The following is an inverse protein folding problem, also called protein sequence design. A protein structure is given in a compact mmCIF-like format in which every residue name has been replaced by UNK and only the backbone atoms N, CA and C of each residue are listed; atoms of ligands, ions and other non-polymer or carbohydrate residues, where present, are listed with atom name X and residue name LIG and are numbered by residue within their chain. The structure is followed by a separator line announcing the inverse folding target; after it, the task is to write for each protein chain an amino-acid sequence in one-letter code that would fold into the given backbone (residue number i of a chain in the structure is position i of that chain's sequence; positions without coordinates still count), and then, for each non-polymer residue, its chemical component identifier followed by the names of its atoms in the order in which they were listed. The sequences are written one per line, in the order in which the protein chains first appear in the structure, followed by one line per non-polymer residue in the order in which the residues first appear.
data_IF_944708643003
#
_entry.id   IF_944708643003
#
_cell.length_a   1.000
_cell.length_b   1.000
_cell.length_c   1.000
_cell.angle_alpha   90.00
_cell.angle_beta   90.00
_cell.angle_gamma   90.00
#
_symmetry.space_group_name_H-M   'P 1'
#
loop_
_entity.id
_entity.type
_entity.pdbx_description
1 polymer ?
#
# COMPACT_ATOMS: atom_id res chain seq x y z
N UNK A 1 10.40 -0.62 10.10
CA UNK A 1 8.94 -1.61 9.93
C UNK A 1 7.92 -1.51 11.04
N UNK A 2 6.73 -1.47 10.22
CA UNK A 2 5.87 -1.59 11.71
C UNK A 2 5.41 -3.38 12.01
N UNK A 3 5.25 -3.62 13.21
CA UNK A 3 4.25 -4.96 13.88
C UNK A 3 3.10 -5.11 13.27
N UNK A 4 2.36 -5.73 12.64
CA UNK A 4 1.16 -5.59 12.13
C UNK A 4 0.73 -6.49 13.75
N UNK A 5 -0.72 -6.11 13.75
CA UNK A 5 -1.60 -6.64 14.85
C UNK A 5 -1.75 -8.61 14.95
N UNK A 6 -1.43 -9.06 14.32
CA UNK A 6 -0.91 -10.80 13.81
C UNK A 6 0.04 -10.72 14.50
N UNK A 7 0.32 -12.33 15.02
CA UNK A 7 1.78 -12.91 16.10
C UNK A 7 2.13 -13.27 14.09
N UNK A 8 1.39 -13.96 13.37
CA UNK A 8 2.01 -14.42 12.05
C UNK A 8 2.19 -13.38 10.92
N UNK A 9 3.46 -13.65 9.85
CA UNK A 9 3.29 -12.61 8.72
C UNK A 9 3.02 -13.94 7.66
N UNK A 10 2.27 -13.53 6.54
CA UNK A 10 1.82 -14.77 5.43
C UNK A 10 2.97 -14.15 3.97
N UNK A 11 3.65 -13.12 4.43
CA UNK A 11 4.80 -12.34 3.43
C UNK A 11 6.07 -11.73 3.93
N UNK A 12 6.53 -12.11 2.75
CA UNK A 12 8.05 -11.24 3.31
C UNK A 12 8.00 -9.99 2.15
N UNK A 13 8.73 -8.90 2.53
CA UNK A 13 8.63 -8.08 1.79
C UNK A 13 9.93 -7.77 1.44
N UNK A 14 10.32 -7.06 0.00
CA UNK A 14 11.61 -6.52 -0.09
C UNK A 14 11.49 -5.09 -1.18
N UNK A 15 11.67 -3.46 -0.89
CA UNK A 15 11.64 -2.98 -1.27
C UNK A 15 12.97 -2.04 -2.06
N UNK A 16 13.13 -1.63 -3.06
CA UNK A 16 14.27 -0.91 -3.45
C UNK A 16 13.45 0.49 -4.07
N UNK A 17 14.14 1.53 -3.65
CA UNK A 17 14.11 3.29 -4.67
C UNK A 17 15.03 2.87 -5.81
N UNK A 18 14.63 3.14 -6.41
CA UNK A 18 15.34 3.14 -7.84
C UNK A 18 15.48 4.10 -8.60
N UNK A 19 16.19 5.39 -8.55
CA UNK A 19 16.53 6.66 -9.46
C UNK A 19 15.75 7.43 -8.79
N UNK A 20 15.38 7.21 -7.11
CA UNK A 20 14.13 8.72 -6.24
C UNK A 20 12.73 8.77 -6.62
N UNK A 21 12.33 7.94 -7.62
CA UNK A 21 11.13 8.05 -8.36
C UNK A 21 10.56 6.73 -8.75
N UNK A 22 11.16 5.67 -9.08
CA UNK A 22 10.83 4.12 -9.69
C UNK A 22 10.59 3.51 -7.94
N UNK A 23 9.78 3.11 -7.61
CA UNK A 23 10.21 1.86 -6.12
C UNK A 23 9.46 0.85 -6.33
N UNK A 24 10.74 -0.16 -6.89
CA UNK A 24 10.41 -1.59 -6.76
C UNK A 24 10.03 -2.55 -5.83
N UNK A 25 9.28 -3.08 -5.78
CA UNK A 25 8.91 -3.97 -4.54
C UNK A 25 8.67 -5.58 -4.72
N UNK A 26 9.24 -6.04 -4.29
CA UNK A 26 9.59 -7.83 -4.53
C UNK A 26 8.54 -8.59 -3.03
N UNK A 27 7.12 -9.05 -3.49
CA UNK A 27 6.94 -10.21 -2.19
C UNK A 27 6.91 -11.38 -2.69
N UNK A 28 6.83 -12.12 -1.36
CA UNK A 28 6.84 -13.58 -1.12
C UNK A 28 5.74 -14.11 -0.53
N UNK A 29 4.38 -14.36 -1.16
CA UNK A 29 3.22 -14.58 -0.47
C UNK A 29 3.09 -16.06 0.12
N UNK A 30 3.37 -16.73 1.52
CA UNK A 30 3.40 -18.00 2.20
C UNK A 30 2.42 -18.83 1.85
N UNK A 31 1.31 -17.98 1.92
CA UNK A 31 0.40 -19.18 1.89
C UNK A 31 -1.11 -17.69 1.26
N UNK A 32 -1.84 -18.29 0.67
CA UNK A 32 -2.92 -17.80 0.03
C UNK A 32 -4.31 -16.61 0.96
N UNK A 33 -4.26 -15.47 0.96
CA UNK A 33 -4.93 -14.36 1.50
C UNK A 33 -6.19 -14.25 1.90
N UNK A 34 -7.30 -14.97 1.98
CA UNK A 34 -8.61 -14.37 1.91
C UNK A 34 -8.88 -13.57 2.72
N UNK A 35 -9.98 -12.43 2.39
CA UNK A 35 -10.62 -11.58 3.23
C UNK A 35 -10.00 -10.16 3.77
N UNK A 36 -9.28 -9.77 2.78
CA UNK A 36 -7.82 -8.66 3.37
C UNK A 36 -8.56 -7.67 3.83
N UNK A 37 -8.05 -6.69 5.36
CA UNK A 37 -8.38 -5.99 5.82
C UNK A 37 -7.43 -5.06 5.30
N UNK A 38 -7.66 -3.90 5.13
CA UNK A 38 -6.85 -2.77 5.20
C UNK A 38 -7.27 -1.26 5.86
N UNK A 39 -6.07 -0.90 6.95
CA UNK A 39 -6.15 0.15 7.31
C UNK A 39 -5.36 1.11 7.04
N UNK A 40 -5.15 2.44 6.70
CA UNK A 40 -4.48 3.50 5.85
C UNK A 40 -4.55 4.62 6.44
N UNK A 41 -3.66 5.35 6.73
CA UNK A 41 -3.57 6.64 7.98
C UNK A 41 -2.54 7.54 7.39
N UNK A 42 -2.91 8.85 6.61
CA UNK A 42 -2.40 9.59 6.52
C UNK A 42 -2.19 10.82 7.50
N UNK A 43 -0.90 11.21 7.81
CA UNK A 43 -1.20 12.32 8.80
C UNK A 43 0.35 13.04 8.47
N UNK A 44 0.21 14.44 8.75
CA UNK A 44 1.05 15.18 8.81
C UNK A 44 1.40 16.66 9.79
N UNK A 45 2.43 16.58 10.14
CA UNK A 45 2.93 16.80 11.48
C UNK A 45 2.08 16.40 12.87
N UNK A 46 2.09 14.90 12.42
CA UNK A 46 1.01 14.52 13.59
C UNK A 46 -0.56 14.48 13.61
N UNK A 47 -0.79 15.30 12.82
CA UNK A 47 -2.24 15.59 12.46
C UNK A 47 -2.62 14.46 11.34
N UNK A 48 -3.79 13.56 11.90
CA UNK A 48 -4.39 12.71 11.19
C UNK A 48 -4.72 13.37 9.95
N UNK A 49 -4.84 13.40 8.79
CA UNK A 49 -5.41 13.82 7.72
C UNK A 49 -6.35 13.32 7.02
N UNK A 50 -6.18 11.84 6.45
CA UNK A 50 -7.18 10.91 6.11
C UNK A 50 -6.60 9.82 6.77
N UNK A 51 -7.99 8.72 6.96
CA UNK A 51 -8.26 7.28 7.32
C UNK A 51 -9.03 6.64 6.82
N UNK A 52 -8.49 5.63 6.10
CA UNK A 52 -9.27 4.43 5.30
C UNK A 52 -9.19 3.21 6.38
N UNK A 53 -10.41 2.68 6.60
CA UNK A 53 -10.53 1.45 6.91
C UNK A 53 -11.07 0.24 6.54
N UNK A 54 -11.46 -0.56 5.46
CA UNK A 54 -11.92 -1.33 5.24
C UNK A 54 -11.52 -3.15 5.20
N UNK A 55 -12.69 -4.01 5.42
CA UNK A 55 -12.42 -4.81 5.42
C UNK A 55 -12.56 -5.69 3.79
N UNK A 56 -13.97 -4.24 3.18
CA UNK A 56 -14.25 -4.98 1.66
C UNK A 56 -13.09 -4.30 0.73
N UNK A 57 -12.05 -4.94 0.59
CA UNK A 57 -11.36 -4.09 -0.56
C UNK A 57 -11.54 -4.39 -1.70
N UNK A 58 -11.94 -5.24 -2.03
CA UNK A 58 -12.72 -5.54 -3.14
C UNK A 58 -13.62 -5.41 -3.89
N UNK A 59 -15.26 -4.70 -3.05
CA UNK A 59 -16.13 -3.91 -3.34
C UNK A 59 -15.71 -2.52 -3.55
N UNK A 60 -14.84 -2.11 -3.06
CA UNK A 60 -14.40 -0.95 -3.00
C UNK A 60 -13.48 -0.40 -4.30
N UNK A 61 -14.17 1.14 -4.85
CA UNK A 61 -13.29 0.92 -6.13
C UNK A 61 -12.37 1.15 -6.63
N UNK A 62 -11.18 1.89 -5.52
CA UNK A 62 -10.05 2.58 -6.02
C UNK A 62 -9.39 1.54 -5.10
N UNK A 63 -9.54 0.20 -4.27
CA UNK A 63 -8.83 -0.39 -3.96
C UNK A 63 -8.65 -1.82 -4.83
N UNK A 64 -9.86 -2.04 -5.28
CA UNK A 64 -9.64 -3.49 -6.69
C UNK A 64 -8.63 -3.37 -7.32
N UNK A 65 -8.82 -2.35 -8.26
CA UNK A 65 -7.63 -2.00 -9.15
C UNK A 65 -6.24 -2.18 -8.45
N UNK A 66 -5.81 -1.48 -8.03
CA UNK A 66 -4.74 -0.87 -6.86
C UNK A 66 -4.55 -2.45 -6.52
N UNK A 67 -5.11 -3.50 -6.31
CA UNK A 67 -4.99 -5.03 -5.70
C UNK A 67 -4.54 -5.50 -7.17
N UNK A 68 -5.74 -5.48 -7.87
CA UNK A 68 -5.30 -6.12 -9.44
C UNK A 68 -3.79 -5.73 -9.96
N UNK A 69 -3.46 -4.89 -9.75
CA UNK A 69 -2.38 -4.11 -10.91
C UNK A 69 -0.80 -4.51 -9.80
N UNK A 70 -1.17 -4.60 -8.29
CA UNK A 70 0.31 -5.71 -7.56
C UNK A 70 -0.38 -6.63 -7.78
N UNK A 71 -1.29 -7.64 -6.97
CA UNK A 71 -1.64 -8.82 -6.89
C UNK A 71 -2.45 -9.52 -8.29
N UNK A 72 -1.92 -10.46 -8.56
CA UNK A 72 -2.82 -11.39 -9.60
C UNK A 72 -4.04 -11.42 -8.60
N UNK A 73 -5.36 -11.13 -8.29
CA UNK A 73 -6.30 -11.34 -7.36
C UNK A 73 -7.21 -12.02 -7.72
N UNK A 74 -7.61 -13.03 -7.30
CA UNK A 74 -9.23 -13.41 -8.18
C UNK A 74 -10.28 -12.99 -8.52
N UNK A 75 -11.44 -13.23 -8.83
CA UNK A 75 -12.65 -12.55 -8.88
C UNK A 75 -12.92 -12.18 -7.19
N UNK A 76 -12.45 -13.27 -6.66
CA UNK A 76 -13.21 -13.07 -4.86
C UNK A 76 -12.35 -12.34 -3.92
N UNK A 77 -10.77 -11.69 -4.70
CA UNK A 77 -10.15 -11.05 -4.68
C UNK A 77 -8.93 -11.93 -3.24
N UNK A 78 -8.76 -12.84 -3.43
CA UNK A 78 -7.84 -13.93 -3.04
C UNK A 78 -6.17 -13.54 -3.47
N UNK A 79 -5.52 -13.34 -2.16
CA UNK A 79 -4.08 -12.91 -3.00
C UNK A 79 -3.66 -14.55 -3.12
N UNK A 80 -3.21 -14.73 -3.97
CA UNK A 80 -2.72 -15.98 -3.89
C UNK A 80 -1.16 -16.86 -3.21
N UNK A 81 -0.50 -17.50 -2.90
CA UNK A 81 0.64 -17.80 -2.97
C UNK A 81 2.01 -17.80 -4.06
N UNK A 82 2.73 -17.21 -3.69
CA UNK A 82 3.75 -16.66 -4.63
C UNK A 82 4.63 -15.76 -4.51
N UNK A 83 5.55 -15.36 -5.73
CA UNK A 83 6.12 -14.43 -6.18
C UNK A 83 5.46 -13.64 -6.72
N UNK A 84 5.84 -12.45 -6.35
CA UNK A 84 5.22 -10.92 -6.70
C UNK A 84 6.23 -9.68 -7.57
N UNK A 85 6.56 -9.66 -8.49
CA UNK A 85 7.33 -8.07 -9.25
C UNK A 85 6.39 -7.11 -9.34
N UNK A 86 6.82 -6.04 -8.26
CA UNK A 86 6.45 -4.51 -9.15
C UNK A 86 7.47 -3.57 -8.90
N UNK A 87 7.15 -2.67 -9.94
CA UNK A 87 7.85 -1.39 -10.43
C UNK A 87 6.59 -0.44 -10.35
N UNK A 88 6.67 0.46 -9.61
CA UNK A 88 5.52 1.81 -9.74
C UNK A 88 6.39 2.58 -9.59
N UNK A 89 6.07 3.88 -10.86
CA UNK A 89 6.49 5.23 -11.08
C UNK A 89 5.78 6.55 -9.95
N UNK A 90 5.99 6.51 -8.48
CA UNK A 90 5.27 6.89 -7.39
C UNK A 90 5.47 8.48 -7.78
N UNK A 91 5.67 9.02 -8.74
CA UNK A 91 5.59 10.91 -9.07
C UNK A 91 4.61 10.60 -9.68
N UNK A 92 4.34 9.84 -10.74
CA UNK A 92 3.45 9.61 -11.57
C UNK A 92 2.12 9.21 -10.89
N UNK A 93 2.14 8.06 -10.13
CA UNK A 93 0.95 7.81 -9.44
C UNK A 93 0.44 8.63 -8.69
N UNK A 94 1.05 9.79 -8.14
CA UNK A 94 0.71 10.84 -6.82
C UNK A 94 0.11 11.70 -7.65
N UNK A 95 1.04 12.18 -9.25
CA UNK A 95 0.32 13.23 -10.11
C UNK A 95 -1.07 12.96 -10.81
N UNK A 96 -1.33 11.85 -11.06
CA UNK A 96 -2.60 11.00 -11.10
C UNK A 96 -3.71 10.59 -10.60
N UNK A 97 -3.17 10.99 -9.11
CA UNK A 97 -4.32 10.29 -8.18
C UNK A 97 -5.00 11.96 -7.35
N UNK A 98 -3.78 12.84 -7.88
CA UNK A 98 -4.36 14.03 -7.38
C UNK A 98 -4.75 15.01 -7.47
N UNK A 99 -4.48 14.87 -9.01
CA UNK A 99 -5.15 15.73 -10.34
C UNK A 99 -4.57 17.32 -9.93
N UNK A 100 -3.72 17.72 -9.86
CA UNK A 100 -2.78 19.10 -9.50
C UNK A 100 -3.54 19.59 -8.15
N UNK A 101 -4.48 19.24 -7.13
CA UNK A 101 -4.09 19.34 -5.87
C UNK A 101 -3.88 18.56 -4.59
N UNK A 102 -2.43 19.06 -4.20
CA UNK A 102 -2.05 18.20 -4.27
C UNK A 102 -1.66 18.49 -2.40
N UNK A 103 -1.33 17.77 -1.23
CA UNK A 103 -1.21 17.94 -0.35
C UNK A 103 0.21 18.01 0.12
N UNK A 104 0.85 19.11 -0.01
CA UNK A 104 2.26 19.25 0.30
C UNK A 104 2.58 18.99 2.13
N UNK A 105 4.09 19.23 1.80
CA UNK A 105 4.76 19.39 2.55
C UNK A 105 5.25 17.52 3.45
N UNK A 106 5.62 17.49 4.77
CA UNK A 106 5.38 15.89 5.48
C UNK A 106 4.55 15.13 5.46
N UNK A 107 4.81 14.30 4.87
CA UNK A 107 3.41 13.19 5.44
C UNK A 107 3.73 12.02 5.27
N UNK A 108 3.38 11.69 6.33
CA UNK A 108 3.30 9.96 7.11
C UNK A 108 2.36 9.24 6.68
N UNK A 109 2.70 8.33 5.55
CA UNK A 109 1.80 7.23 5.48
C UNK A 109 1.81 6.23 6.11
N UNK A 110 0.83 5.53 7.14
CA UNK A 110 0.63 4.28 8.02
C UNK A 110 -0.17 3.18 7.08
N UNK A 111 0.45 2.02 6.42
CA UNK A 111 -0.53 1.00 6.09
C UNK A 111 -0.19 -0.24 6.55
N UNK A 112 -1.37 -1.11 7.32
CA UNK A 112 -1.85 -2.21 8.01
C UNK A 112 -2.80 -2.86 6.53
N UNK A 113 -1.64 -4.17 6.18
CA UNK A 113 -2.96 -5.47 5.34
C UNK A 113 -2.92 -6.48 6.08
N UNK A 114 -3.86 -6.75 6.27
CA UNK A 114 -4.21 -8.24 7.22
C UNK A 114 -5.43 -9.06 7.13
N UNK A 115 -5.43 -10.23 7.26
CA UNK A 115 -6.67 -10.79 7.88
C UNK A 115 -6.78 -11.09 8.79
N UNK A 116 -7.53 -12.22 9.37
CA UNK A 116 -7.76 -13.17 10.71
C UNK A 116 -6.58 -13.90 11.25
N UNK A 117 -5.90 -13.90 10.32
CA UNK A 117 -4.95 -14.93 10.30
C UNK A 117 -3.24 -14.74 10.63
N UNK A 118 -3.37 -14.14 9.30
CA UNK A 118 -1.79 -13.38 9.29
C UNK A 118 -1.82 -11.76 8.66
N UNK A 119 -0.58 -11.52 9.38
CA UNK A 119 -0.26 -9.63 8.12
C UNK A 119 0.43 -10.26 7.03
N UNK A 120 -0.41 -9.34 6.12
CA UNK A 120 0.23 -9.42 4.62
C UNK A 120 1.42 -8.35 4.39
N UNK A 121 0.88 -7.31 5.09
CA UNK A 121 1.73 -5.76 4.81
C UNK A 121 1.22 -4.75 6.30
N UNK A 122 2.47 -4.50 6.81
CA UNK A 122 2.62 -3.37 7.40
C UNK A 122 3.53 -2.50 7.37
N UNK A 123 3.36 -1.05 6.73
CA UNK A 123 4.51 -0.24 5.98
C UNK A 123 4.39 1.33 6.67
N UNK A 124 5.76 1.92 7.15
CA UNK A 124 4.87 3.29 7.62
C UNK A 124 5.76 4.31 6.70
N UNK A 125 5.28 5.18 6.16
CA UNK A 125 6.08 5.51 4.65
C UNK A 125 6.38 6.86 4.90
N UNK A 126 7.40 7.49 5.04
CA UNK A 126 7.78 9.16 5.13
C UNK A 126 7.46 10.03 3.87
N UNK A 127 7.23 10.74 3.49
CA UNK A 127 7.09 10.85 2.32
C UNK A 127 6.90 12.59 2.21
N UNK A 128 7.54 13.75 1.59
CA UNK A 128 7.91 15.30 1.35
C UNK A 128 7.42 15.00 0.34
N UNK A 129 6.47 16.15 -0.28
CA UNK A 129 5.70 16.36 -1.39
C UNK A 129 5.65 17.92 -1.27
N UNK A 130 6.25 18.16 -3.32
CA UNK A 130 6.50 19.66 -3.08
C UNK A 130 5.78 20.43 -4.70
N UNK A 131 5.20 21.25 -4.63
CA UNK A 131 5.05 22.13 -5.97
C UNK A 131 6.45 21.47 -6.82
N UNK A 132 5.72 21.28 -7.84
CA UNK A 132 6.95 21.15 -9.29
C UNK A 132 7.53 22.12 -9.80
N UNK A 133 8.68 22.44 -9.59
CA UNK A 133 9.46 23.56 -10.20
C UNK A 133 9.02 23.92 -11.27
N UNK A 134 8.23 24.82 -11.58
CA UNK A 134 8.27 25.37 -13.20
C UNK A 134 9.08 25.66 -13.77
#
# INVERSE_FOLDING_TARGET
MCKGPKSKNCSVWSYRLVNETYLTFESNITESVPSLKVKIIMSSNDKVMFRLQTNKMCEHLYLRPLLESFFNVTRECIIQKGRYFFAADIEKIAQNYYGGSFIYGNLTFKSVFNNNVCNLSCAIIHVNLYPKKL
#
